data_IF_325466343841
#
_entry.id   IF_325466343841
#
_cell.length_a   1.000
_cell.length_b   1.000
_cell.length_c   1.000
_cell.angle_alpha   90.00
_cell.angle_beta   90.00
_cell.angle_gamma   90.00
#
_symmetry.space_group_name_H-M   'P 1'
#
loop_
_entity.id
_entity.type
_entity.pdbx_description
1 polymer ?
#
# COMPACT_ATOMS: atom_id res chain seq x y z
N UNK A 1 21.56 -8.44 -7.65
CA UNK A 1 20.19 -9.61 -6.84
C UNK A 1 19.51 -8.22 -5.31
N UNK A 2 18.50 -8.07 -5.02
CA UNK A 2 18.17 -7.15 -4.04
C UNK A 2 16.97 -8.14 -3.11
N UNK A 3 17.49 -8.16 -1.79
CA UNK A 3 16.87 -8.84 -0.70
C UNK A 3 15.90 -7.98 0.25
N UNK A 4 17.15 -8.03 1.38
CA UNK A 4 15.98 -6.74 2.31
C UNK A 4 15.63 -5.40 2.11
N UNK A 5 16.31 -5.15 1.06
CA UNK A 5 15.87 -3.82 0.35
C UNK A 5 14.06 -3.58 0.05
N UNK A 6 14.24 -4.70 -0.93
CA UNK A 6 12.30 -4.67 -1.19
C UNK A 6 11.93 -4.97 -0.46
N UNK A 7 12.01 -6.14 0.67
CA UNK A 7 11.72 -6.06 1.93
C UNK A 7 11.28 -5.07 2.83
N UNK A 8 12.34 -3.99 2.93
CA UNK A 8 12.36 -2.89 3.79
C UNK A 8 11.48 -1.65 2.88
N UNK A 9 11.22 -1.50 2.23
CA UNK A 9 10.76 -0.66 0.78
C UNK A 9 9.99 -1.46 -0.49
N UNK A 10 8.85 -2.27 -0.64
CA UNK A 10 8.94 -2.59 -1.60
C UNK A 10 9.27 -1.76 -2.69
N UNK A 11 8.22 -0.36 -2.72
CA UNK A 11 7.98 0.18 -3.60
C UNK A 11 9.24 0.51 -4.18
N UNK A 12 10.46 0.44 -3.75
CA UNK A 12 11.88 0.44 -4.68
C UNK A 12 11.92 -0.26 -5.47
N UNK A 13 11.08 -1.31 -6.19
CA UNK A 13 11.05 -1.59 -7.44
C UNK A 13 10.14 -1.48 -8.24
N UNK A 14 9.13 -0.05 -7.95
CA UNK A 14 7.77 0.31 -8.40
C UNK A 14 8.40 0.50 -9.75
N UNK A 15 9.28 0.87 -10.48
CA UNK A 15 9.70 1.46 -11.77
C UNK A 15 10.67 0.39 -12.61
N UNK A 16 10.71 -0.67 -11.38
CA UNK A 16 11.83 -1.78 -12.48
C UNK A 16 11.77 -1.93 -14.20
N UNK A 17 10.60 -2.32 -14.27
CA UNK A 17 9.67 -2.85 -15.53
C UNK A 17 10.36 -2.18 -16.51
N UNK A 18 10.39 -0.57 -16.38
CA UNK A 18 10.79 0.57 -17.46
C UNK A 18 12.05 1.23 -17.65
N UNK A 19 12.44 0.80 -16.15
CA UNK A 19 14.04 1.68 -16.24
C UNK A 19 15.15 0.22 -16.37
N UNK A 20 14.85 -1.01 -16.08
CA UNK A 20 15.75 -2.16 -16.13
C UNK A 20 15.50 -3.23 -17.57
N UNK A 21 14.10 -3.58 -17.83
CA UNK A 21 13.40 -4.27 -18.35
C UNK A 21 12.96 -3.81 -19.56
N UNK A 22 12.77 -2.59 -19.92
CA UNK A 22 12.47 -1.84 -20.96
C UNK A 22 11.13 -1.95 -21.46
N UNK A 23 10.20 -1.68 -20.75
CA UNK A 23 8.78 -2.01 -20.70
C UNK A 23 8.15 -0.90 -21.14
N UNK A 24 7.62 -0.65 -22.23
CA UNK A 24 6.77 0.61 -22.51
C UNK A 24 5.99 1.05 -21.60
N UNK A 25 5.85 0.64 -20.64
CA UNK A 25 5.23 1.53 -19.18
C UNK A 25 5.10 0.07 -17.85
N UNK A 26 5.29 0.72 -16.64
CA UNK A 26 4.70 0.21 -15.54
C UNK A 26 3.95 -0.12 -15.20
N UNK A 27 3.68 -1.12 -14.59
CA UNK A 27 1.99 -1.49 -14.06
C UNK A 27 1.18 -0.66 -13.01
N UNK A 28 0.00 -0.63 -13.58
CA UNK A 28 -0.83 0.45 -12.54
C UNK A 28 -0.73 0.37 -11.49
N UNK A 29 -0.55 -0.69 -10.55
CA UNK A 29 -0.28 -1.06 -9.35
C UNK A 29 1.56 -0.24 -8.68
N UNK A 30 1.86 -0.08 -9.73
CA UNK A 30 3.11 1.09 -9.38
C UNK A 30 2.85 2.71 -9.51
N UNK A 31 1.72 3.31 -9.77
CA UNK A 31 1.59 4.45 -9.84
C UNK A 31 1.20 5.17 -8.35
N UNK A 32 1.31 4.55 -7.52
CA UNK A 32 1.02 5.16 -6.08
C UNK A 32 0.44 4.47 -5.08
N UNK A 33 0.61 4.32 -3.69
CA UNK A 33 0.65 3.52 -2.71
C UNK A 33 -0.49 2.62 -2.29
N UNK A 34 -1.62 3.57 -2.66
CA UNK A 34 -2.72 3.25 -3.29
C UNK A 34 -3.38 2.31 -4.10
N UNK A 35 -2.86 2.24 -5.23
CA UNK A 35 -2.94 1.37 -6.07
C UNK A 35 -2.17 0.04 -6.16
N UNK A 36 -0.93 0.11 -5.16
CA UNK A 36 -0.41 -1.03 -4.83
C UNK A 36 -0.81 -1.64 -4.08
N UNK A 37 -1.75 -1.17 -2.98
CA UNK A 37 -2.14 -1.80 -1.76
C UNK A 37 -4.04 -2.42 -2.70
N UNK A 38 -4.31 -1.65 -3.32
CA UNK A 38 -5.37 -1.86 -3.59
C UNK A 38 -5.42 -3.57 -4.51
N UNK A 39 -4.22 -3.40 -5.34
CA UNK A 39 -3.98 -4.83 -6.07
C UNK A 39 -3.32 -6.03 -5.57
N UNK A 40 -3.25 -6.08 -4.05
CA UNK A 40 -2.96 -6.32 -3.54
C UNK A 40 -4.06 -7.17 -2.60
N UNK A 41 -5.10 -6.21 -2.10
CA UNK A 41 -6.02 -6.42 -2.01
C UNK A 41 -6.87 -7.56 -2.73
N UNK A 42 -7.19 -7.76 -3.85
CA UNK A 42 -7.12 -8.29 -5.22
C UNK A 42 -6.85 -9.45 -5.35
N UNK A 43 -5.38 -9.03 -4.92
CA UNK A 43 -4.66 -10.66 -4.41
C UNK A 43 -5.07 -11.48 -3.17
N UNK A 44 -5.67 -10.56 -2.34
CA UNK A 44 -5.61 -11.39 -0.81
C UNK A 44 -7.48 -11.97 -0.91
N UNK A 45 -8.14 -11.24 -1.55
CA UNK A 45 -9.57 -11.89 -2.10
C UNK A 45 -10.03 -13.19 -3.17
N UNK A 46 -8.41 -13.07 -3.83
CA UNK A 46 -8.26 -14.12 -4.65
C UNK A 46 -7.91 -15.58 -4.05
N UNK A 47 -6.81 -15.42 -2.93
CA UNK A 47 -6.12 -16.17 -2.44
C UNK A 47 -6.90 -16.86 -1.97
N UNK A 48 -7.45 -16.35 -0.79
CA UNK A 48 -8.35 -16.76 -0.07
C UNK A 48 -9.61 -17.42 -0.35
N UNK A 49 -10.42 -17.06 -1.39
CA UNK A 49 -11.23 -17.66 -2.56
C UNK A 49 -11.07 -19.14 -2.83
N UNK A 50 -9.17 -19.28 -2.80
CA UNK A 50 -8.89 -20.64 -4.05
C UNK A 50 -8.20 -21.76 -2.73
N UNK A 51 -8.51 -21.32 -1.66
CA UNK A 51 -7.76 -21.99 -0.76
C UNK A 51 -8.88 -22.61 0.44
N UNK A 52 -8.71 -24.08 1.01
CA UNK A 52 -9.35 -24.41 1.77
C UNK A 52 -9.00 -24.09 3.00
N UNK A 53 -7.74 -24.16 3.08
CA UNK A 53 -6.88 -23.47 4.50
C UNK A 53 -6.03 -22.04 4.32
N UNK A 54 -6.52 -20.99 5.04
CA UNK A 54 -5.52 -19.71 4.22
C UNK A 54 -4.85 -19.67 5.10
N UNK A 55 -3.02 -19.17 5.13
CA UNK A 55 -2.38 -18.84 5.49
C UNK A 55 -2.67 -17.80 6.60
N UNK A 56 -2.01 -17.63 7.53
CA UNK A 56 -2.11 -16.56 8.84
C UNK A 56 -2.20 -15.16 8.02
N UNK A 57 -2.75 -13.79 8.81
CA UNK A 57 -2.79 -12.66 7.82
C UNK A 57 -1.22 -12.24 8.68
N UNK A 58 -0.67 -12.62 9.67
CA UNK A 58 0.50 -12.06 9.67
C UNK A 58 1.87 -12.70 8.35
N UNK A 59 1.40 -13.65 7.89
CA UNK A 59 2.42 -14.30 6.92
C UNK A 59 2.01 -13.08 5.56
N UNK A 60 0.62 -13.07 5.38
CA UNK A 60 0.24 -12.44 4.20
C UNK A 60 0.49 -11.12 4.19
N UNK A 61 0.02 -10.15 5.74
CA UNK A 61 0.87 -8.58 5.53
C UNK A 61 1.84 -8.29 5.68
N UNK A 62 2.81 -9.74 6.18
CA UNK A 62 3.82 -9.08 6.29
C UNK A 62 5.00 -8.34 5.07
N UNK A 63 4.66 -8.77 4.05
CA UNK A 63 5.03 -8.02 2.63
C UNK A 63 4.79 -6.53 2.38
N UNK A 64 3.54 -6.35 2.81
CA UNK A 64 3.56 -4.72 2.76
C UNK A 64 3.62 -3.75 3.99
N UNK A 65 4.11 -3.99 4.95
CA UNK A 65 4.34 -3.49 6.27
C UNK A 65 5.65 -2.36 5.91
N UNK A 66 6.18 -2.84 5.08
CA UNK A 66 7.20 -1.11 4.09
C UNK A 66 6.72 -0.35 3.45
N UNK A 67 5.70 -0.41 2.72
CA UNK A 67 4.88 0.13 1.67
C UNK A 67 5.32 1.74 1.72
N UNK A 68 5.18 2.46 3.02
CA UNK A 68 5.17 3.80 3.40
C UNK A 68 6.67 4.07 3.91
N UNK A 69 7.29 3.39 3.69
CA UNK A 69 8.75 3.00 4.50
C UNK A 69 9.53 4.27 3.61
N UNK A 70 10.13 5.35 4.98
CA UNK A 70 10.60 6.64 4.84
C UNK A 70 9.62 7.93 4.39
N UNK A 71 8.03 7.93 5.00
CA UNK A 71 6.99 8.56 4.74
C UNK A 71 5.94 8.69 5.71
N UNK A 72 5.27 10.11 5.73
CA UNK A 72 4.30 10.03 6.79
C UNK A 72 3.28 8.65 7.05
N UNK A 73 2.84 8.74 7.55
CA UNK A 73 1.58 7.82 8.01
C UNK A 73 2.38 6.11 8.32
N UNK A 74 3.51 6.00 8.16
CA UNK A 74 4.11 4.57 8.65
C UNK A 74 3.99 3.93 9.60
N UNK A 75 4.61 4.39 10.76
CA UNK A 75 4.19 4.35 11.79
C UNK A 75 3.04 3.55 12.22
N UNK A 76 1.76 4.67 11.82
CA UNK A 76 0.17 4.47 11.84
C UNK A 76 0.12 3.08 11.09
N UNK A 77 0.33 2.89 9.84
CA UNK A 77 0.08 1.86 9.10
C UNK A 77 0.89 0.61 9.73
N UNK A 78 1.47 0.96 9.72
CA UNK A 78 2.50 -0.81 10.36
C UNK A 78 1.78 -0.65 11.55
N UNK A 79 1.47 0.26 12.56
CA UNK A 79 0.97 -0.19 14.34
C UNK A 79 -0.69 -0.71 14.36
N UNK A 80 -0.99 -0.26 13.12
CA UNK A 80 -2.70 -0.57 12.73
C UNK A 80 -2.44 -2.21 12.17
N UNK A 81 -1.81 -2.95 11.43
CA UNK A 81 -1.94 -3.38 10.80
C UNK A 81 -1.23 -4.73 12.12
N UNK A 82 -0.04 -4.28 12.78
CA UNK A 82 0.18 -5.18 13.76
C UNK A 82 -0.44 -5.80 14.51
N UNK A 83 -1.10 -4.31 15.24
CA UNK A 83 -2.21 -4.77 16.17
C UNK A 83 -3.49 -5.17 16.03
N UNK A 84 -4.04 -5.34 14.71
CA UNK A 84 -4.89 -6.24 13.86
C UNK A 84 -3.99 -7.51 13.98
N UNK A 85 -3.61 -8.00 13.29
CA UNK A 85 -2.46 -9.56 13.01
C UNK A 85 -2.31 -9.99 14.61
N UNK A 86 -2.09 -9.05 15.56
CA UNK A 86 -1.99 -9.39 16.98
C UNK A 86 -3.31 -9.61 18.13
N UNK A 87 -4.13 -8.67 17.52
CA UNK A 87 -5.29 -9.14 18.60
C UNK A 87 -7.16 -9.25 17.60
N UNK A 88 -6.51 -9.30 16.41
CA UNK A 88 -7.74 -9.62 15.81
C UNK A 88 -8.81 -10.54 16.05
N UNK A 89 -9.64 -10.96 16.19
CA UNK A 89 -10.83 -11.94 16.30
C UNK A 89 -10.49 -12.68 15.85
N UNK A 90 -10.89 -14.16 15.80
CA UNK A 90 -10.46 -14.99 15.16
C UNK A 90 -10.88 -15.13 13.73
N UNK A 91 -12.02 -14.50 13.28
CA UNK A 91 -12.44 -14.42 11.89
C UNK A 91 -12.35 -13.20 10.88
N UNK A 92 -11.10 -11.85 11.73
CA UNK A 92 -10.54 -11.02 10.82
C UNK A 92 -9.80 -11.20 9.56
N UNK A 93 -10.05 -11.13 8.60
CA UNK A 93 -9.24 -11.39 7.29
C UNK A 93 -8.17 -10.76 6.98
N UNK A 94 -7.11 -11.00 6.25
CA UNK A 94 -5.93 -10.03 6.04
C UNK A 94 -6.44 -8.71 5.09
N UNK A 95 -7.59 -9.49 4.10
CA UNK A 95 -8.27 -7.59 3.91
C UNK A 95 -8.87 -7.06 4.53
N UNK A 96 -9.76 -7.35 5.63
CA UNK A 96 -10.48 -6.63 6.76
C UNK A 96 -9.30 -6.05 7.21
N UNK A 97 -7.95 -6.31 7.73
CA UNK A 97 -6.89 -5.82 8.47
C UNK A 97 -6.32 -4.47 7.46
N UNK A 98 -6.35 -4.98 6.74
CA UNK A 98 -5.29 -3.90 5.24
C UNK A 98 -6.42 -2.90 4.72
N UNK A 99 -7.80 -3.11 5.09
CA UNK A 99 -8.39 -1.98 4.55
C UNK A 99 -8.38 -0.78 5.94
N UNK A 100 -8.92 -1.16 7.24
CA UNK A 100 -8.51 -0.34 8.18
C UNK A 100 -7.11 0.48 8.01
N UNK A 101 -5.95 -0.41 8.18
CA UNK A 101 -4.84 0.22 7.91
C UNK A 101 -4.92 1.30 6.55
N UNK A 102 -5.40 1.26 5.76
CA UNK A 102 -5.82 2.15 4.58
C UNK A 102 -6.86 3.33 5.59
N UNK A 103 -7.45 3.00 5.94
CA UNK A 103 -8.47 3.71 6.66
C UNK A 103 -7.59 4.70 7.22
N UNK A 104 -7.24 4.15 8.27
CA UNK A 104 -6.58 4.96 9.43
C UNK A 104 -5.42 6.04 8.69
N UNK A 105 -4.64 5.36 8.04
CA UNK A 105 -3.96 6.27 7.41
C UNK A 105 -4.40 7.51 6.51
N UNK A 106 -5.24 7.67 5.97
CA UNK A 106 -6.91 8.24 4.81
C UNK A 106 -6.79 9.00 6.12
N UNK A 107 -7.56 8.85 7.27
CA UNK A 107 -7.45 9.92 7.99
C UNK A 107 -7.17 10.49 8.98
N UNK A 108 -5.51 9.81 9.32
CA UNK A 108 -4.58 10.79 9.80
C UNK A 108 -3.82 12.21 8.55
N UNK A 109 -3.44 11.02 7.29
CA UNK A 109 -2.55 11.48 6.66
C UNK A 109 -3.06 11.51 5.56
N UNK A 110 -4.11 12.31 5.08
CA UNK A 110 -4.97 12.28 3.80
C UNK A 110 -4.19 12.72 2.66
N UNK A 111 -4.52 12.10 1.31
CA UNK A 111 -3.40 11.93 0.15
C UNK A 111 -2.43 11.30 0.00
N UNK A 112 -2.03 10.82 1.96
CA UNK A 112 0.03 10.32 1.33
C UNK A 112 -0.58 9.03 0.44
N UNK A 113 -1.46 8.48 0.19
CA UNK A 113 -1.28 7.13 -0.24
C UNK A 113 -1.20 7.18 -1.48
N UNK A 114 -1.95 8.63 -2.21
CA UNK A 114 -2.37 8.58 -3.28
C UNK A 114 -0.81 9.47 -4.34
N UNK A 115 0.71 9.71 -3.71
CA UNK A 115 1.49 10.18 -3.50
C UNK A 115 2.06 9.45 -5.13
N UNK A 116 2.21 10.35 -5.85
CA UNK A 116 2.92 9.12 -6.74
C UNK A 116 4.27 8.81 -6.49
N UNK A 117 4.35 7.76 -7.00
CA UNK A 117 6.01 6.73 -6.55
C UNK A 117 6.90 7.25 -7.39
N UNK A 118 6.53 7.65 -8.44
CA UNK A 118 7.87 8.45 -9.43
C UNK A 118 8.36 9.74 -8.49
N UNK A 119 7.38 10.37 -7.57
CA UNK A 119 7.97 11.74 -7.06
C UNK A 119 8.87 11.48 -5.68
N UNK A 120 8.86 10.36 -5.43
CA UNK A 120 9.91 9.85 -4.35
C UNK A 120 8.88 9.82 -3.12
N UNK A 121 9.29 9.92 -2.11
CA UNK A 121 9.02 9.75 -0.51
C UNK A 121 8.57 11.13 0.28
N UNK A 122 8.60 12.40 -0.26
CA UNK A 122 8.47 13.79 0.67
C UNK A 122 7.37 14.21 0.11
N UNK A 123 6.26 13.68 0.50
CA UNK A 123 4.81 14.34 -0.18
C UNK A 123 5.36 15.83 0.56
N UNK A 124 4.96 16.83 -0.31
CA UNK A 124 4.42 17.97 0.18
C UNK A 124 3.02 17.83 0.62
N UNK A 125 2.30 18.07 1.68
CA UNK A 125 1.28 18.13 1.76
C UNK A 125 0.33 19.47 1.21
N UNK A 126 1.11 20.70 1.18
CA UNK A 126 0.63 21.50 0.55
C UNK A 126 0.09 21.13 -1.11
N UNK A 127 0.74 20.44 -1.79
CA UNK A 127 0.56 20.22 -3.10
C UNK A 127 -0.51 18.75 -3.18
N UNK A 128 -0.61 17.93 -1.94
CA UNK A 128 -1.69 17.20 -2.40
C UNK A 128 -2.88 17.67 -1.69
N UNK A 129 -3.42 18.37 -0.65
CA UNK A 129 -4.61 19.58 -0.81
C UNK A 129 -4.85 19.91 -1.61
N UNK A 130 -4.23 20.59 -2.83
CA UNK A 130 -4.18 20.83 -3.99
C UNK A 130 -5.21 20.17 -5.02
N UNK A 131 -4.75 19.01 -4.71
CA UNK A 131 -4.52 17.92 -6.16
C UNK A 131 -5.88 17.41 -5.62
N UNK A 132 -6.30 16.94 -4.07
CA UNK A 132 -7.69 16.60 -3.68
C UNK A 132 -8.62 17.74 -3.93
N UNK A 133 -8.50 19.18 -4.07
CA UNK A 133 -9.50 19.88 -4.29
C UNK A 133 -10.12 20.20 -5.64
N UNK A 134 -8.61 19.68 -6.41
CA UNK A 134 -8.89 19.94 -7.97
C UNK A 134 -9.80 19.05 -8.31
N UNK A 135 -9.29 17.23 -7.80
CA UNK A 135 -9.91 16.26 -8.18
C UNK A 135 -11.46 16.37 -7.97
N UNK A 136 -11.86 17.12 -6.31
CA UNK A 136 -13.26 17.30 -6.05
C UNK A 136 -14.09 18.39 -7.09
N UNK A 137 -13.43 18.92 -7.47
CA UNK A 137 -14.29 20.47 -8.46
C UNK A 137 -14.12 20.09 -9.81
N UNK A 138 -13.53 18.78 -9.90
CA UNK A 138 -14.00 18.49 -11.23
C UNK A 138 -14.84 17.18 -11.14
N UNK A 139 -16.16 16.92 -11.29
CA UNK A 139 -16.90 15.83 -11.65
C UNK A 139 -16.66 15.73 -12.50
N UNK A 140 -16.91 14.86 -12.96
CA UNK A 140 -17.26 14.32 -14.41
C UNK A 140 -18.58 14.47 -14.68
#
# INVERSE_FOLDING_TARGET
MIGRAAMNDPCCLAHADKLIYGASANPESAHCRRSLLMAYTDYLERYEARVDEPKSPFVLLKPILGVLSGMPGQRHFRHTLDTKIRRSAPDETAVEALHQAIDAVDHEFPGVLDYPLSMGKNPRYEELRSSLEQQLRSPD
#
